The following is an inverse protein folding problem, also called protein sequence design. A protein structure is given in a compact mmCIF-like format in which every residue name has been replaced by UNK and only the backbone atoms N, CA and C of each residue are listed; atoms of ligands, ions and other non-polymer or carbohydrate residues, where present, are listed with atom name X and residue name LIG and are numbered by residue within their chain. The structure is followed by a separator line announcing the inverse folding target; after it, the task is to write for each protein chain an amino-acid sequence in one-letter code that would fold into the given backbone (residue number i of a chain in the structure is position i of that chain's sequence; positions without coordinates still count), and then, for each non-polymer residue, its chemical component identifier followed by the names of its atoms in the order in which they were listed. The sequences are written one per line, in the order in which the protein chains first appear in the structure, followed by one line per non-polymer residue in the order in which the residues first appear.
data_IF_229978872440
#
_entry.id   IF_229978872440
#
_cell.length_a   1.000
_cell.length_b   1.000
_cell.length_c   1.000
_cell.angle_alpha   90.00
_cell.angle_beta   90.00
_cell.angle_gamma   90.00
#
_symmetry.space_group_name_H-M   'P 1'
#
loop_
_entity.id
_entity.type
_entity.pdbx_description
1 polymer ?
#
# COMPACT_ATOMS: atom_id res chain seq x y z
N UNK A 1 8.92 -6.14 2.83
CA UNK A 1 8.71 -5.12 2.31
C UNK A 1 8.98 -3.58 2.95
N UNK A 2 8.47 -3.01 3.90
CA UNK A 2 9.23 -1.90 4.64
C UNK A 2 11.05 -1.83 4.42
N UNK A 3 11.17 -3.29 4.75
CA UNK A 3 12.49 -3.42 5.02
C UNK A 3 13.39 -3.72 4.11
N UNK A 4 13.11 -3.67 2.45
CA UNK A 4 13.99 -4.34 1.59
C UNK A 4 13.94 -3.09 0.71
N UNK A 5 13.72 -1.79 0.71
CA UNK A 5 13.53 -0.35 0.12
C UNK A 5 12.82 -0.44 -1.49
N UNK A 6 11.62 -0.56 -1.11
CA UNK A 6 10.65 -1.03 -2.24
C UNK A 6 9.90 0.19 -2.93
N UNK A 7 9.48 -0.04 -3.82
CA UNK A 7 8.95 0.75 -5.06
C UNK A 7 7.74 1.52 -4.47
N UNK A 8 7.42 2.65 -3.68
CA UNK A 8 6.80 3.55 -2.82
C UNK A 8 6.22 3.60 -1.26
N UNK A 9 8.18 3.07 -0.69
CA UNK A 9 7.76 3.75 0.66
C UNK A 9 8.57 4.76 0.34
N UNK A 10 8.97 5.39 1.38
CA UNK A 10 9.90 6.84 1.61
C UNK A 10 11.54 6.39 1.58
N UNK A 11 12.20 7.03 1.18
CA UNK A 11 13.38 6.21 1.69
C UNK A 11 14.18 6.38 3.22
N UNK A 12 14.34 5.33 3.93
CA UNK A 12 14.48 4.95 4.93
C UNK A 12 15.66 4.67 5.22
N UNK A 13 16.70 5.20 5.85
CA UNK A 13 18.35 4.76 6.59
C UNK A 13 17.94 3.88 7.99
N UNK A 14 17.17 2.35 7.71
CA UNK A 14 16.74 1.51 9.19
C UNK A 14 17.60 1.43 9.87
N UNK A 15 19.32 1.85 9.76
CA UNK A 15 20.52 1.56 10.91
C UNK A 15 20.45 2.94 11.86
N UNK A 16 19.53 3.83 11.35
CA UNK A 16 19.68 5.25 11.69
C UNK A 16 18.46 5.30 12.69
N UNK A 17 17.33 4.56 12.49
CA UNK A 17 16.07 4.37 13.45
C UNK A 17 16.02 4.52 14.52
N UNK A 18 15.03 4.87 15.52
CA UNK A 18 15.16 4.36 17.03
C UNK A 18 14.56 2.99 16.64
N UNK A 19 14.38 2.10 18.03
CA UNK A 19 13.77 1.11 18.46
C UNK A 19 12.83 1.58 18.64
N UNK A 20 12.17 2.25 18.77
CA UNK A 20 10.22 2.64 19.11
C UNK A 20 9.70 2.47 17.34
N UNK A 21 10.33 3.62 16.46
CA UNK A 21 10.12 3.87 15.08
C UNK A 21 10.29 2.45 14.00
N UNK A 22 11.48 1.70 14.87
CA UNK A 22 11.60 0.32 13.66
C UNK A 22 10.58 -0.83 14.35
N UNK A 23 10.32 -0.81 15.92
CA UNK A 23 8.72 -1.44 15.80
C UNK A 23 7.41 -1.05 15.60
N UNK A 24 7.50 0.55 14.95
CA UNK A 24 6.16 0.77 14.03
C UNK A 24 6.51 -0.06 13.01
N UNK A 25 7.37 0.10 11.82
CA UNK A 25 7.86 0.10 11.24
C UNK A 25 7.42 -2.11 10.92
N UNK A 26 8.00 -2.54 11.91
CA UNK A 26 8.32 -4.03 12.08
C UNK A 26 6.78 -4.44 12.21
N UNK A 27 5.87 -3.40 12.91
CA UNK A 27 4.33 -3.77 13.34
C UNK A 27 3.46 -3.99 12.13
N UNK A 28 3.82 -2.88 10.82
CA UNK A 28 2.68 -1.92 10.03
C UNK A 28 3.75 -3.85 9.28
N UNK A 29 4.90 -3.66 8.80
CA UNK A 29 5.24 -5.08 7.55
C UNK A 29 4.21 -6.16 8.47
N UNK A 30 4.49 -6.67 9.40
CA UNK A 30 3.89 -7.72 10.05
C UNK A 30 2.54 -7.44 9.56
N UNK A 31 1.58 -6.47 9.56
CA UNK A 31 -0.08 -6.47 9.24
C UNK A 31 -0.38 -6.38 8.11
N UNK A 32 0.43 -5.83 7.33
CA UNK A 32 0.53 -6.05 6.12
C UNK A 32 0.63 -7.57 5.15
N UNK A 33 1.57 -8.38 6.00
CA UNK A 33 1.25 -9.80 5.65
C UNK A 33 0.28 -10.76 5.89
N UNK A 34 0.15 -10.34 7.60
CA UNK A 34 -0.64 -10.55 7.95
C UNK A 34 -2.45 -10.59 7.40
N UNK A 35 -2.57 -9.07 6.48
CA UNK A 35 -3.37 -8.74 5.65
C UNK A 35 -3.58 -10.13 3.75
N UNK A 36 -2.48 -10.07 3.76
CA UNK A 36 -2.26 -10.35 2.57
C UNK A 36 -2.93 -11.94 2.61
N UNK A 37 -1.95 -12.78 4.62
CA UNK A 37 -2.62 -14.31 4.71
C UNK A 37 -4.10 -14.17 5.00
N UNK A 38 -5.21 -13.13 5.03
CA UNK A 38 -6.57 -12.75 5.29
C UNK A 38 -6.46 -13.39 6.50
N UNK A 39 -5.72 -12.78 7.94
CA UNK A 39 -5.72 -13.32 9.20
C UNK A 39 -5.48 -12.76 9.81
N UNK A 40 -6.03 -10.98 9.37
CA UNK A 40 -6.56 -9.80 10.56
C UNK A 40 -7.73 -10.07 11.30
N UNK A 41 -8.36 -11.13 11.30
CA UNK A 41 -9.18 -11.17 12.48
C UNK A 41 -8.76 -12.06 13.70
N UNK A 42 -7.86 -12.67 13.43
CA UNK A 42 -6.77 -13.26 14.59
C UNK A 42 -6.97 -12.73 15.75
N UNK A 43 -7.33 -13.26 17.07
CA UNK A 43 -7.26 -12.87 18.46
C UNK A 43 -5.53 -11.88 18.44
N UNK A 44 -4.44 -12.62 18.26
CA UNK A 44 -3.43 -11.74 18.60
C UNK A 44 -2.82 -10.42 17.65
N UNK A 45 -3.97 -10.32 16.90
CA UNK A 45 -3.46 -9.10 16.27
C UNK A 45 -4.54 -8.03 16.97
N UNK A 46 -5.36 -7.72 17.92
CA UNK A 46 -5.33 -6.84 18.92
C UNK A 46 -4.26 -6.12 19.16
N UNK A 47 -3.51 -6.80 20.21
CA UNK A 47 -1.85 -6.35 20.90
C UNK A 47 -1.07 -5.38 19.65
N UNK A 48 -1.05 -5.60 18.36
CA UNK A 48 -0.70 -4.79 17.13
C UNK A 48 -1.24 -3.50 17.09
N UNK A 49 -2.93 -3.85 16.70
CA UNK A 49 -2.98 -2.62 16.17
C UNK A 49 -3.68 -1.68 17.98
N UNK A 50 -3.63 -1.86 18.97
CA UNK A 50 -3.41 -1.12 20.39
C UNK A 50 -2.65 -0.56 20.06
N UNK A 51 -0.88 -1.15 19.78
CA UNK A 51 0.31 -1.01 19.58
C UNK A 51 0.43 0.44 18.41
N UNK A 52 -0.23 0.41 17.34
CA UNK A 52 -0.55 1.16 16.32
C UNK A 52 -0.89 2.28 16.57
N UNK A 53 -2.32 2.19 17.34
CA UNK A 53 -3.48 3.39 17.30
C UNK A 53 -2.34 4.16 18.64
N UNK A 54 -1.41 3.47 19.39
CA UNK A 54 -1.23 4.60 20.31
C UNK A 54 0.31 5.67 20.03
N UNK A 55 0.43 5.17 18.50
CA UNK A 55 1.22 6.09 18.09
C UNK A 55 0.97 7.30 17.17
N UNK A 56 -0.74 7.75 17.50
CA UNK A 56 -1.22 8.61 16.40
C UNK A 56 -0.84 9.66 16.99
N UNK A 57 -0.13 10.63 15.87
CA UNK A 57 -0.41 12.06 16.63
C UNK A 57 -1.83 12.59 16.98
N UNK A 58 -1.16 13.98 17.31
CA UNK A 58 -2.81 14.76 18.16
C UNK A 58 -3.42 14.99 16.91
N UNK A 59 -3.23 15.93 15.75
CA UNK A 59 -3.74 15.62 14.59
C UNK A 59 -3.90 14.72 13.65
N UNK A 60 -3.71 13.53 13.90
CA UNK A 60 -4.44 12.10 13.31
C UNK A 60 -3.43 11.68 12.81
N UNK A 61 -2.00 12.08 12.55
CA UNK A 61 -1.05 11.68 11.57
C UNK A 61 -0.65 10.70 12.20
N UNK A 62 0.22 9.61 11.47
CA UNK A 62 1.40 8.71 11.46
C UNK A 62 2.70 9.14 11.55
N UNK A 63 3.76 9.63 11.75
CA UNK A 63 4.60 9.88 11.96
C UNK A 63 5.80 9.37 11.80
N UNK A 64 6.90 9.29 10.75
CA UNK A 64 8.15 8.56 10.94
C UNK A 64 9.00 9.37 9.92
N UNK A 65 10.03 9.81 10.85
CA UNK A 65 11.26 11.25 10.06
C UNK A 65 12.09 10.44 9.13
N UNK A 66 11.76 11.08 8.02
CA UNK A 66 12.59 10.23 6.74
C UNK A 66 13.41 11.47 6.34
N UNK A 67 13.38 12.62 6.44
CA UNK A 67 13.92 13.95 5.89
C UNK A 67 13.65 15.09 6.76
N UNK A 68 15.27 15.78 6.49
CA UNK A 68 14.58 16.98 7.49
C UNK A 68 14.19 18.07 6.39
N UNK A 69 14.26 17.84 5.21
CA UNK A 69 13.57 18.51 3.98
C UNK A 69 11.75 18.19 4.14
N UNK A 70 11.26 19.18 4.55
CA UNK A 70 9.35 19.27 5.20
C UNK A 70 8.79 19.04 4.10
N UNK A 71 9.12 19.08 2.65
CA UNK A 71 8.43 18.77 1.85
C UNK A 71 8.11 17.00 1.73
N UNK A 72 9.47 16.66 1.66
CA UNK A 72 9.90 15.03 1.53
C UNK A 72 8.95 14.35 3.33
N UNK A 73 9.84 15.29 4.04
CA UNK A 73 8.55 14.90 5.25
C UNK A 73 7.24 14.79 5.09
N UNK A 74 6.71 15.88 4.46
CA UNK A 74 5.28 15.66 4.31
C UNK A 74 4.49 14.44 3.48
N UNK A 75 5.47 14.18 2.53
CA UNK A 75 4.89 13.42 1.82
C UNK A 75 5.40 12.07 2.26
N UNK A 76 6.02 11.58 3.41
CA UNK A 76 6.21 10.61 4.05
C UNK A 76 4.58 10.14 5.07
N UNK A 77 4.51 11.63 5.78
CA UNK A 77 3.78 11.83 7.12
C UNK A 77 2.29 11.38 5.70
N UNK A 78 2.06 11.99 5.20
CA UNK A 78 0.99 11.33 4.45
C UNK A 78 1.07 9.62 3.98
N UNK A 79 1.85 9.21 3.31
CA UNK A 79 2.30 7.90 3.07
C UNK A 79 2.06 6.92 4.70
N UNK A 80 2.74 7.23 5.54
CA UNK A 80 2.38 6.18 7.17
C UNK A 80 1.17 6.36 7.19
N UNK A 81 0.35 7.57 7.26
CA UNK A 81 -0.93 7.88 7.60
C UNK A 81 -1.97 6.59 6.81
N UNK A 82 -1.77 7.01 5.66
CA UNK A 82 -2.75 6.09 4.74
C UNK A 82 -2.11 4.89 5.07
N UNK A 83 -0.93 4.30 5.11
CA UNK A 83 -1.03 3.25 5.27
C UNK A 83 -0.99 2.59 6.23
N UNK A 84 -0.77 2.85 7.23
CA UNK A 84 -1.30 2.43 8.88
C UNK A 84 -2.98 2.59 9.12
N UNK A 85 -3.15 3.85 8.66
CA UNK A 85 -4.54 3.74 8.96
C UNK A 85 -5.38 3.02 8.51
N UNK A 86 -5.17 2.89 6.99
CA UNK A 86 -6.02 2.14 6.32
C UNK A 86 -5.67 0.26 6.84
N UNK A 87 -4.68 -0.25 7.26
CA UNK A 87 -4.46 -1.54 7.24
C UNK A 87 -5.13 -1.53 8.74
N UNK A 88 -5.34 -0.92 9.90
CA UNK A 88 -6.08 -0.63 10.65
C UNK A 88 -7.51 -0.77 10.31
N UNK A 89 -8.03 0.16 9.20
CA UNK A 89 -9.51 -0.15 9.05
C UNK A 89 -10.15 -1.26 8.65
N UNK A 90 -8.98 -3.03 8.10
CA UNK A 90 -8.98 -4.05 7.63
C UNK A 90 -9.58 -4.54 8.88
N UNK A 91 -9.20 -4.37 10.26
CA UNK A 91 -9.07 -4.98 11.60
C UNK A 91 -10.42 -4.13 12.23
N UNK A 92 -11.27 -5.80 12.80
CA UNK A 92 -12.41 -5.89 13.35
C UNK A 92 -12.35 -4.86 14.99
N UNK A 93 -10.85 -4.85 15.34
CA UNK A 93 -10.74 -4.36 16.61
C UNK A 93 -10.35 -2.74 16.67
N UNK A 94 -10.33 -2.26 15.64
CA UNK A 94 -9.89 -0.86 15.61
C UNK A 94 -10.76 0.16 16.22
N UNK A 95 -10.50 1.07 16.58
CA UNK A 95 -11.37 2.12 16.85
C UNK A 95 -12.27 3.18 15.88
N UNK A 96 -13.12 3.90 16.01
CA UNK A 96 -13.34 4.41 14.89
C UNK A 96 -12.43 6.06 15.55
N UNK A 97 -12.52 6.65 16.59
CA UNK A 97 -11.50 7.80 16.79
C UNK A 97 -10.44 8.04 15.69
N UNK A 98 -9.69 7.34 15.99
CA UNK A 98 -8.34 7.17 15.35
C UNK A 98 -8.70 7.31 14.10
N UNK A 99 -9.40 6.21 13.10
CA UNK A 99 -9.81 6.21 12.06
C UNK A 99 -10.23 7.72 11.36
N UNK A 100 -11.12 8.15 11.91
CA UNK A 100 -11.67 9.18 11.47
C UNK A 100 -10.90 10.55 11.79
N UNK A 101 -9.72 10.59 12.54
CA UNK A 101 -8.30 11.40 12.67
C UNK A 101 -7.81 11.48 11.40
N UNK A 102 -6.88 10.13 11.17
CA UNK A 102 -6.59 9.89 10.21
C UNK A 102 -6.95 10.21 8.92
N UNK A 103 -8.50 10.11 8.62
CA UNK A 103 -8.96 10.80 7.34
C UNK A 103 -9.08 12.30 7.12
N UNK A 104 -9.60 13.20 8.24
CA UNK A 104 -9.50 14.23 8.32
C UNK A 104 -8.15 14.61 8.08
N UNK A 105 -7.07 14.36 8.62
CA UNK A 105 -5.62 14.65 8.08
C UNK A 105 -5.54 14.46 6.55
N UNK A 106 -5.82 13.05 6.29
CA UNK A 106 -5.49 13.01 4.66
C UNK A 106 -6.43 13.64 3.96
N UNK A 107 -7.77 14.05 4.25
CA UNK A 107 -8.59 14.80 3.40
C UNK A 107 -8.23 16.26 3.22
N UNK A 108 -7.32 16.86 4.07
CA UNK A 108 -7.51 17.90 3.85
C UNK A 108 -5.88 17.91 3.12
N UNK A 109 -4.76 17.10 2.87
CA UNK A 109 -3.66 17.20 1.88
C UNK A 109 -4.20 16.49 0.37
N UNK A 110 -5.16 15.59 0.43
CA UNK A 110 -5.74 14.83 -0.85
C UNK A 110 -5.59 16.06 -1.98
N UNK A 111 -5.71 15.37 -3.10
CA UNK A 111 -5.84 15.97 -4.96
C UNK A 111 -5.30 15.74 -5.45
N UNK A 112 -6.27 15.17 -6.98
CA UNK A 112 -5.86 14.61 -8.17
C UNK A 112 -4.49 14.43 -8.36
N UNK A 113 -3.78 15.78 -8.03
CA UNK A 113 -2.29 15.80 -8.10
C UNK A 113 -1.33 15.05 -7.58
N UNK A 114 -2.07 15.05 -6.40
CA UNK A 114 -1.10 14.48 -5.62
C UNK A 114 -1.31 12.44 -5.65
N UNK A 115 -2.03 11.83 -6.45
CA UNK A 115 -1.97 10.61 -6.71
C UNK A 115 -1.56 10.66 -7.83
N UNK A 116 -1.75 11.59 -8.88
CA UNK A 116 -1.32 11.18 -10.72
C UNK A 116 0.28 11.77 -10.59
N UNK A 117 0.48 12.88 -9.78
CA UNK A 117 1.98 13.19 -9.55
C UNK A 117 3.24 13.12 -8.72
N UNK A 118 2.44 12.86 -7.43
CA UNK A 118 3.03 13.04 -5.80
C UNK A 118 3.65 11.60 -5.95
N UNK A 119 3.39 10.75 -6.76
CA UNK A 119 4.08 9.48 -6.67
C UNK A 119 3.39 7.98 -6.45
N UNK A 120 4.07 7.24 -6.86
CA UNK A 120 3.35 5.94 -6.16
C UNK A 120 3.02 5.83 -4.82
N UNK A 121 3.57 6.31 -3.75
CA UNK A 121 3.63 6.36 -2.28
C UNK A 121 2.41 6.75 -2.22
N UNK A 122 2.16 8.09 -2.49
CA UNK A 122 0.79 9.23 -2.13
C UNK A 122 -0.76 8.11 -2.85
N UNK A 123 -0.59 7.50 -4.05
CA UNK A 123 -0.93 6.58 -4.73
C UNK A 123 -1.79 5.38 -3.73
N UNK A 124 -0.67 4.51 -3.36
CA UNK A 124 -0.69 3.37 -2.71
C UNK A 124 -1.70 3.89 -0.97
N UNK A 125 -0.89 4.63 -0.72
CA UNK A 125 -1.36 5.16 0.96
C UNK A 125 -3.14 5.74 0.53
N UNK A 126 -3.71 6.69 -0.04
CA UNK A 126 -4.55 6.95 -0.51
C UNK A 126 -5.69 5.93 -0.88
N UNK A 127 -5.22 5.02 -2.02
CA UNK A 127 -6.02 3.80 -2.20
C UNK A 127 -6.26 2.42 -0.82
N UNK A 128 -5.38 2.67 -0.03
CA UNK A 128 -5.25 1.79 0.92
C UNK A 128 -6.27 2.14 1.74
N UNK A 129 -6.47 3.56 2.38
CA UNK A 129 -7.02 4.33 3.15
C UNK A 129 -8.54 3.87 2.52
N UNK A 130 -8.72 4.91 1.63
CA UNK A 130 -9.95 5.01 1.15
C UNK A 130 -10.84 3.69 1.17
N UNK A 131 -10.52 2.87 0.43
CA UNK A 131 -10.75 1.21 0.45
C UNK A 131 -11.53 0.57 1.93
N UNK A 132 -10.48 0.66 3.03
CA UNK A 132 -10.72 0.26 4.13
C UNK A 132 -11.39 1.09 5.26
N UNK A 133 -11.65 2.66 5.06
CA UNK A 133 -12.11 3.58 6.07
C UNK A 133 -13.21 4.14 5.67
N UNK A 134 -14.42 3.65 6.50
CA UNK A 134 -15.61 4.74 5.47
C UNK A 134 -15.44 6.17 5.79
N UNK A 135 -15.62 6.84 4.37
CA UNK A 135 -15.06 8.41 4.98
C UNK A 135 -16.16 8.83 3.28
N UNK A 136 -16.52 10.33 3.22
CA UNK A 136 -17.51 10.68 2.78
C UNK A 136 -16.34 11.31 1.39
N UNK A 137 -14.94 11.79 1.41
CA UNK A 137 -14.50 11.61 0.15
C UNK A 137 -14.37 10.29 -0.83
N UNK A 138 -13.98 9.27 0.15
CA UNK A 138 -13.52 7.95 -0.49
C UNK A 138 -13.85 7.35 -2.08
N UNK A 139 -15.17 7.65 -2.19
CA UNK A 139 -15.69 7.99 -3.48
C UNK A 139 -14.91 8.40 -4.70
N UNK A 140 -14.26 9.90 -4.56
CA UNK A 140 -14.05 10.71 -5.42
C UNK A 140 -12.57 10.25 -5.09
N UNK A 141 -11.88 9.80 -4.09
CA UNK A 141 -10.59 9.74 -4.17
C UNK A 141 -10.00 8.03 -4.83
N UNK A 142 -11.10 7.37 -4.19
CA UNK A 142 -10.27 5.69 -5.13
C UNK A 142 -10.95 5.89 -6.56
N UNK A 143 -11.41 7.16 -7.04
CA UNK A 143 -11.84 7.05 -8.75
C UNK A 143 -10.63 7.87 -9.27
N UNK A 144 -10.00 8.91 -8.09
CA UNK A 144 -8.82 9.42 -9.02
C UNK A 144 -8.13 9.00 -8.63
N UNK A 145 -7.29 7.84 -7.71
CA UNK A 145 -6.69 7.04 -7.70
C UNK A 145 -6.85 5.36 -8.96
N UNK A 146 -7.49 5.16 -8.87
CA UNK A 146 -7.83 3.97 -10.13
C UNK A 146 -7.50 4.76 -11.26
N UNK A 147 -7.96 5.98 -11.68
CA UNK A 147 -7.38 6.48 -12.88
C UNK A 147 -6.25 6.83 -13.36
N UNK A 148 -5.47 7.47 -12.33
CA UNK A 148 -3.50 7.13 -11.79
C UNK A 148 -3.56 6.16 -12.10
N UNK A 149 -4.13 5.05 -11.29
CA UNK A 149 -2.83 3.45 -11.63
C UNK A 149 -3.32 2.45 -12.89
N UNK A 150 -4.09 2.79 -13.47
CA UNK A 150 -4.72 2.76 -14.98
C UNK A 150 -3.70 3.25 -15.86
N UNK A 151 -3.75 5.04 -15.65
CA UNK A 151 -2.72 5.73 -16.29
C UNK A 151 -1.26 5.09 -16.39
N UNK A 152 -1.13 5.05 -15.36
CA UNK A 152 0.69 4.67 -14.73
C UNK A 152 0.84 3.45 -15.50
N UNK A 153 -0.12 2.09 -15.31
CA UNK A 153 0.31 1.06 -15.82
C UNK A 153 0.09 1.35 -17.90
N UNK A 154 -0.99 1.55 -18.34
CA UNK A 154 -0.95 1.85 -19.89
C UNK A 154 0.21 2.50 -20.14
N UNK A 155 0.93 3.62 -19.38
CA UNK A 155 1.83 4.61 -19.97
C UNK A 155 3.50 3.82 -19.71
N UNK A 156 2.93 2.55 -19.06
CA UNK A 156 4.32 1.96 -18.75
C UNK A 156 5.80 2.64 -17.50
N UNK A 157 4.73 3.56 -16.71
CA UNK A 157 5.43 4.57 -15.89
C UNK A 157 5.05 3.71 -14.18
N UNK A 158 3.94 2.66 -14.17
CA UNK A 158 4.29 1.36 -13.41
C UNK A 158 4.24 0.16 -14.12
N UNK A 159 4.99 -0.88 -13.03
CA UNK A 159 4.81 -2.04 -14.43
C UNK A 159 3.91 -2.75 -13.84
N UNK A 160 3.63 -4.18 -13.73
CA UNK A 160 2.35 -4.95 -13.09
C UNK A 160 2.61 -5.43 -11.63
N UNK A 161 3.84 -5.57 -11.67
CA UNK A 161 3.91 -5.80 -9.83
C UNK A 161 3.49 -5.01 -9.02
N UNK A 162 3.69 -3.35 -9.71
CA UNK A 162 3.36 -2.31 -8.66
C UNK A 162 1.88 -2.05 -8.97
N UNK A 163 1.48 -2.15 -9.92
CA UNK A 163 -0.51 -2.06 -10.21
C UNK A 163 -0.69 -3.08 -9.25
N UNK A 164 -0.48 -4.66 -9.32
CA UNK A 164 -1.08 -5.37 -8.79
C UNK A 164 -0.95 -5.59 -6.98
N UNK A 165 0.32 -5.17 -6.67
CA UNK A 165 0.43 -4.39 -4.96
C UNK A 165 -0.52 -3.16 -4.66
N UNK A 166 -1.14 -2.18 -5.41
CA UNK A 166 -2.42 -1.19 -5.02
C UNK A 166 -3.53 -2.52 -4.97
N UNK A 167 -4.24 -3.22 -5.87
CA UNK A 167 -4.91 -3.95 -5.58
C UNK A 167 -4.87 -5.17 -4.55
N UNK A 168 -3.98 -5.44 -4.23
CA UNK A 168 -3.37 -6.56 -3.34
C UNK A 168 -3.65 -5.86 -2.02
N UNK A 169 -3.06 -4.57 -1.68
CA UNK A 169 -3.03 -4.11 -0.33
C UNK A 169 -4.25 -3.74 -0.18
N UNK A 170 -5.23 -3.32 -1.06
CA UNK A 170 -6.67 -2.86 -0.77
C UNK A 170 -7.66 -3.82 -0.72
N UNK A 171 -7.23 -5.15 -1.04
CA UNK A 171 -7.88 -6.96 -0.92
C UNK A 171 -9.01 -6.15 -2.10
N UNK A 172 -8.79 -5.55 -3.23
CA UNK A 172 -9.76 -5.47 -4.22
C UNK A 172 -8.99 -5.99 -5.59
N UNK A 173 -10.49 -6.46 -6.43
CA UNK A 173 -9.84 -6.94 -7.74
C UNK A 173 -10.27 -5.90 -9.16
N UNK A 174 -10.15 -5.02 -8.34
CA UNK A 174 -10.72 -3.56 -9.43
C UNK A 174 -10.78 -2.37 -8.38
N UNK A 175 -10.32 -1.00 -8.79
CA UNK A 175 -10.21 0.19 -8.61
C UNK A 175 -11.34 0.80 -9.31
N UNK A 176 -12.40 1.52 -8.30
CA UNK A 176 -13.27 2.81 -8.95
C UNK A 176 -12.42 3.54 -9.91
N UNK A 177 -12.76 3.85 -11.23
CA UNK A 177 -11.82 4.13 -12.57
C UNK A 177 -11.02 3.88 -12.82
N UNK A 178 -10.22 2.53 -12.54
CA UNK A 178 -9.90 1.99 -13.47
C UNK A 178 -10.63 0.73 -14.03
N UNK A 179 -10.13 0.06 -15.38
CA UNK A 179 -10.97 -0.80 -16.43
C UNK A 179 -9.74 -1.98 -16.75
N UNK A 180 -8.95 -2.15 -15.76
CA UNK A 180 -8.09 -3.39 -15.75
C UNK A 180 -8.41 -4.69 -16.44
N UNK A 181 -7.96 -5.50 -17.43
CA UNK A 181 -8.37 -6.45 -17.61
C UNK A 181 -7.10 -7.43 -16.94
N UNK A 182 -8.06 -8.54 -16.53
CA UNK A 182 -7.05 -9.52 -15.20
C UNK A 182 -6.52 -10.56 -16.39
N UNK A 183 -7.04 -10.89 -17.72
CA UNK A 183 -5.92 -11.69 -18.31
C UNK A 183 -4.71 -10.64 -18.71
N UNK A 184 -4.56 -9.54 -19.25
CA UNK A 184 -3.84 -8.80 -19.65
C UNK A 184 -3.21 -8.64 -18.55
N UNK A 185 -3.33 -8.19 -17.12
CA UNK A 185 -2.61 -8.14 -16.09
C UNK A 185 -1.78 -9.09 -15.95
N UNK A 186 -2.10 -10.42 -15.94
CA UNK A 186 -1.80 -11.73 -15.59
C UNK A 186 -0.20 -12.13 -16.55
N UNK A 187 -0.49 -11.62 -18.54
CA UNK A 187 0.00 -12.04 -19.35
C UNK A 187 1.04 -10.98 -18.72
N UNK A 188 1.19 -9.75 -18.19
CA UNK A 188 2.22 -8.45 -18.19
C UNK A 188 2.85 -9.10 -17.53
N UNK A 189 2.46 -9.44 -15.88
CA UNK A 189 3.40 -10.20 -14.86
C UNK A 189 4.02 -11.35 -15.12
N UNK A 190 3.22 -12.47 -16.27
CA UNK A 190 4.25 -13.40 -17.23
C UNK A 190 5.57 -12.65 -17.66
N UNK A 191 5.20 -11.88 -18.02
CA UNK A 191 6.06 -10.98 -19.66
C UNK A 191 7.72 -10.55 -18.37
N UNK A 192 7.47 -9.93 -17.17
CA UNK A 192 8.16 -9.54 -16.17
C UNK A 192 8.68 -10.24 -15.15
N UNK A 193 8.44 -12.05 -15.48
CA UNK A 193 9.19 -12.77 -14.71
C UNK A 193 10.43 -13.19 -15.47
N UNK A 194 11.82 -13.14 -14.45
CA UNK A 194 13.01 -13.46 -15.02
C UNK A 194 13.18 -14.88 -15.20
N UNK A 195 13.71 -15.37 -16.01
CA UNK A 195 14.34 -16.82 -16.39
C UNK A 195 14.76 -17.62 -14.99
N UNK A 196 15.57 -16.93 -14.24
CA UNK A 196 15.25 -17.44 -12.56
C UNK A 196 14.07 -18.04 -11.92
N UNK A 197 12.93 -17.32 -12.44
CA UNK A 197 11.75 -17.17 -11.82
C UNK A 197 11.71 -16.14 -10.64
N UNK A 198 12.54 -15.50 -10.72
CA UNK A 198 12.53 -14.07 -9.80
C UNK A 198 11.39 -13.18 -10.44
N UNK A 199 11.12 -12.10 -10.18
CA UNK A 199 10.74 -10.37 -10.52
C UNK A 199 11.85 -9.44 -10.54
N UNK A 200 11.87 -8.14 -10.83
CA UNK A 200 12.43 -7.08 -10.96
C UNK A 200 13.88 -7.31 -11.19
N UNK A 201 13.77 -8.04 -12.17
CA UNK A 201 15.63 -8.50 -12.71
C UNK A 201 16.34 -7.01 -13.14
N UNK A 202 15.52 -5.92 -13.60
CA UNK A 202 15.97 -5.16 -14.33
C UNK A 202 15.72 -3.71 -13.03
N UNK A 203 15.64 -3.97 -12.25
CA UNK A 203 15.21 -2.88 -10.92
C UNK A 203 16.52 -2.48 -10.48
N UNK A 204 17.03 -1.12 -10.18
CA UNK A 204 17.88 -0.60 -9.66
C UNK A 204 17.95 -0.73 -8.17
N UNK A 205 16.60 -1.06 -7.84
CA UNK A 205 17.03 -2.42 -6.49
C UNK A 205 17.28 -2.93 -6.06
N UNK A 206 18.42 -3.46 -5.12
CA UNK A 206 19.15 -4.91 -5.20
C UNK A 206 18.76 -5.84 -4.73
N UNK A 207 19.07 -6.61 -4.47
CA UNK A 207 18.60 -8.36 -4.07
C UNK A 207 17.35 -8.58 -3.17
N UNK A 208 17.47 -7.43 -2.14
CA UNK A 208 16.23 -7.36 -1.21
C UNK A 208 14.84 -6.73 -2.03
N UNK A 209 14.82 -5.75 -2.91
CA UNK A 209 13.86 -4.85 -3.24
C UNK A 209 13.51 -6.63 -4.71
N UNK A 210 14.41 -6.94 -5.03
CA UNK A 210 13.93 -8.30 -6.34
C UNK A 210 13.20 -9.36 -4.93
N UNK A 211 13.13 -9.52 -3.90
CA UNK A 211 12.75 -11.25 -3.13
C UNK A 211 11.24 -10.08 -2.62
N UNK A 212 11.01 -8.94 -2.40
CA UNK A 212 9.84 -8.83 -1.88
C UNK A 212 9.15 -8.48 -3.05
N UNK A 213 9.16 -7.82 -4.46
CA UNK A 213 8.28 -7.98 -5.79
C UNK A 213 8.36 -9.49 -6.41
N UNK A 214 9.27 -10.35 -5.96
CA UNK A 214 9.00 -11.77 -5.96
C UNK A 214 8.11 -12.58 -5.35
N UNK A 215 7.57 -11.97 -4.28
CA UNK A 215 6.77 -12.72 -3.37
C UNK A 215 5.67 -11.69 -3.71
N UNK A 216 5.35 -10.19 -4.19
CA UNK A 216 3.94 -9.85 -4.64
C UNK A 216 3.68 -9.94 -5.60
N UNK A 217 4.43 -10.38 -6.59
CA UNK A 217 3.84 -11.32 -7.62
C UNK A 217 3.33 -12.77 -8.10
N UNK A 218 3.96 -13.61 -7.09
CA UNK A 218 3.52 -14.51 -6.57
C UNK A 218 1.85 -14.99 -5.83
N UNK A 219 1.93 -13.82 -5.14
CA UNK A 219 0.99 -13.22 -4.18
C UNK A 219 -0.56 -12.97 -5.49
N UNK A 220 0.25 -12.36 -6.06
CA UNK A 220 -0.75 -11.51 -6.86
C UNK A 220 -1.56 -12.32 -7.94
N UNK A 221 0.01 -13.24 -8.54
CA UNK A 221 -0.81 -14.40 -9.62
C UNK A 221 -1.88 -15.71 -9.05
N UNK A 222 -1.40 -15.71 -7.59
CA UNK A 222 -2.08 -16.74 -7.05
C UNK A 222 -3.75 -16.18 -6.61
N UNK A 223 -3.82 -14.76 -6.54
CA UNK A 223 -5.30 -13.97 -6.54
C UNK A 223 -5.35 -13.79 -7.77
N UNK A 224 -5.34 -13.43 -9.01
CA UNK A 224 -5.47 -13.56 -10.27
C UNK A 224 -6.31 -14.61 -10.59
N UNK A 225 -5.17 -15.72 -10.73
CA UNK A 225 -6.09 -17.52 -10.81
C UNK A 225 -6.77 -17.69 -10.11
N UNK A 226 -7.40 -17.36 -8.94
CA UNK A 226 -8.75 -17.32 -7.99
C UNK A 226 -9.54 -16.50 -8.64
N UNK A 227 -9.54 -15.46 -9.46
CA UNK A 227 -10.50 -14.76 -10.02
C UNK A 227 -10.99 -15.80 -11.26
N UNK A 228 -9.85 -15.85 -11.98
CA UNK A 228 -10.02 -16.82 -13.21
C UNK A 228 -11.11 -17.90 -12.90
N UNK A 229 -10.93 -18.77 -12.45
CA UNK A 229 -11.35 -19.98 -11.83
C UNK A 229 -12.82 -19.71 -11.52
N UNK A 230 -13.69 -18.41 -10.94
CA UNK A 230 -14.53 -17.97 -10.55
C UNK A 230 -15.48 -17.63 -11.44
N UNK A 231 -15.10 -17.61 -12.44
CA UNK A 231 -16.18 -17.04 -13.76
C UNK A 231 -16.39 -18.13 -14.58
N UNK A 232 -17.42 -18.80 -14.54
CA UNK A 232 -17.81 -20.01 -15.31
C UNK A 232 -18.32 -18.97 -16.39
N UNK A 233 -17.77 -19.62 -18.28
CA UNK A 233 -18.32 -19.21 -19.22
C UNK A 233 -19.50 -19.16 -19.44
#
# INVERSE_FOLDING_TARGET
MISGGEVGFPPLDLASLDEDVLAVLGTLEAMLIVGDARALQAEWVEPAVRFLESHQSEDGAYRIEVSEEAAAQSEADVFFTGMIAGILGRTPVSKSAPLEAAGAYLAERFSPDAVEHGGYAALLAYAIFYTNVPDDEADQALQWCGRALEKGFRSRHLDAVSTLRVLLSCDAQAMPGATFDIVELLERLMEEQAGDGGFAELSLGGPETRTSQTVDAMIAIVRLCAVLDVQPD
#
